data_IF_181420025161
#
_entry.id   IF_181420025161
#
_cell.length_a   1.000
_cell.length_b   1.000
_cell.length_c   1.000
_cell.angle_alpha   90.00
_cell.angle_beta   90.00
_cell.angle_gamma   90.00
#
_symmetry.space_group_name_H-M   'P 1'
#
loop_
_entity.id
_entity.type
_entity.pdbx_description
1 polymer ?
#
# COMPACT_ATOMS: atom_id res chain seq x y z
N UNK A 1 -21.81 6.43 -20.73
CA UNK A 1 -23.17 6.17 -19.34
C UNK A 1 -22.41 5.19 -18.71
N UNK A 2 -22.01 5.80 -17.22
CA UNK A 2 -21.37 5.20 -16.10
C UNK A 2 -22.22 4.32 -15.86
N UNK A 3 -22.00 3.63 -15.76
CA UNK A 3 -22.89 1.97 -15.07
C UNK A 3 -23.14 2.12 -13.18
N UNK A 4 -24.36 2.69 -13.02
CA UNK A 4 -24.56 3.25 -11.50
C UNK A 4 -24.33 2.10 -10.63
N UNK A 5 -25.16 0.52 -10.95
CA UNK A 5 -25.04 -0.52 -10.93
C UNK A 5 -23.79 -0.54 -10.39
N UNK A 6 -22.20 -0.73 -10.97
CA UNK A 6 -21.00 -1.64 -10.62
C UNK A 6 -20.44 -0.10 -9.86
N UNK A 7 -20.91 0.97 -10.06
CA UNK A 7 -20.52 1.89 -9.03
C UNK A 7 -20.95 1.34 -7.75
N UNK A 8 -21.95 1.24 -7.43
CA UNK A 8 -22.74 0.82 -5.95
C UNK A 8 -22.09 -0.23 -5.69
N UNK A 9 -22.00 -1.33 -6.53
CA UNK A 9 -21.34 -2.55 -6.33
C UNK A 9 -19.72 -2.76 -5.85
N UNK A 10 -19.02 -1.38 -6.67
CA UNK A 10 -17.85 -1.23 -5.88
C UNK A 10 -17.39 -0.47 -4.54
N UNK A 11 -18.46 0.35 -4.20
CA UNK A 11 -18.48 0.93 -3.17
C UNK A 11 -18.75 0.12 -1.97
N UNK A 12 -19.62 -0.58 -2.08
CA UNK A 12 -19.72 -1.55 -1.10
C UNK A 12 -18.57 -2.64 -1.11
N UNK A 13 -17.67 -3.05 -1.53
CA UNK A 13 -16.81 -4.01 -1.97
C UNK A 13 -15.77 -3.11 -0.95
N UNK A 14 -15.49 -1.92 -1.63
CA UNK A 14 -13.90 -0.80 -0.96
C UNK A 14 -14.66 -0.73 0.70
N UNK A 15 -15.30 -0.53 0.76
CA UNK A 15 -16.42 -0.37 2.08
C UNK A 15 -15.77 -0.96 2.97
N UNK A 16 -16.28 -2.36 2.83
CA UNK A 16 -16.22 -3.92 3.71
C UNK A 16 -14.80 -4.02 3.39
N UNK A 17 -14.07 -3.81 2.68
CA UNK A 17 -12.59 -4.01 2.48
C UNK A 17 -11.84 -3.16 3.57
N UNK A 18 -12.17 -1.81 3.53
CA UNK A 18 -11.48 -1.10 4.12
C UNK A 18 -11.89 -1.44 6.02
N UNK A 19 -12.97 -1.71 6.13
CA UNK A 19 -13.72 -1.40 7.65
C UNK A 19 -13.88 -2.38 8.11
N UNK A 20 -13.42 -4.03 7.51
CA UNK A 20 -13.19 -5.51 7.84
C UNK A 20 -15.31 -6.07 7.70
N UNK A 21 -15.68 -5.00 8.64
CA UNK A 21 -17.51 -5.31 8.54
C UNK A 21 -18.40 -4.49 8.50
N UNK A 22 -19.21 -4.57 8.10
CA UNK A 22 -20.24 -3.25 8.35
C UNK A 22 -21.67 -4.18 8.49
N UNK A 23 -22.52 -3.54 8.87
CA UNK A 23 -24.07 -3.47 8.89
C UNK A 23 -24.63 -3.21 7.48
N UNK A 24 -25.85 -3.77 6.67
CA UNK A 24 -26.52 -3.04 5.77
C UNK A 24 -27.14 -1.83 6.32
N UNK A 25 -27.31 -1.36 7.28
CA UNK A 25 -27.76 0.06 8.09
C UNK A 25 -26.45 0.68 7.80
N UNK A 26 -25.48 0.35 8.35
CA UNK A 26 -24.55 1.52 8.28
C UNK A 26 -24.04 2.01 6.48
N UNK A 27 -23.47 0.57 5.61
CA UNK A 27 -23.61 0.63 4.21
C UNK A 27 -25.21 1.72 3.88
N UNK A 28 -25.64 1.48 3.92
CA UNK A 28 -27.21 2.34 3.64
C UNK A 28 -26.71 4.17 3.69
N UNK A 29 -26.63 4.19 4.86
CA UNK A 29 -26.45 5.50 5.17
C UNK A 29 -25.13 5.92 4.74
N UNK A 30 -23.80 5.70 4.43
CA UNK A 30 -22.34 6.18 4.42
C UNK A 30 -22.65 6.44 3.15
N UNK A 31 -23.16 5.33 2.50
CA UNK A 31 -22.91 5.06 0.53
C UNK A 31 -24.31 6.10 0.08
N UNK A 32 -25.09 6.42 0.71
CA UNK A 32 -26.24 6.73 0.12
C UNK A 32 -26.98 5.82 -0.80
N UNK A 33 -27.14 4.97 -0.29
CA UNK A 33 -27.67 3.64 -1.32
C UNK A 33 -29.24 3.20 -0.55
N UNK A 34 -30.29 3.05 -1.35
CA UNK A 34 -31.63 2.44 -0.65
C UNK A 34 -31.35 1.08 0.00
N UNK A 35 -31.62 0.79 0.94
CA UNK A 35 -32.22 -0.06 1.47
C UNK A 35 -32.15 -1.56 1.38
N UNK A 36 -33.34 -1.48 0.20
CA UNK A 36 -33.97 -2.31 -0.49
C UNK A 36 -33.13 -2.81 -1.98
N UNK A 37 -32.28 -1.97 -1.93
CA UNK A 37 -31.44 -1.86 -3.77
C UNK A 37 -30.27 -2.70 -3.11
N UNK A 38 -29.43 -1.83 -1.53
CA UNK A 38 -28.49 -2.53 -1.18
C UNK A 38 -28.38 -3.77 -0.37
N UNK A 39 -29.26 -4.14 -0.19
CA UNK A 39 -29.98 -5.63 0.18
C UNK A 39 -29.96 -6.74 -0.41
N UNK A 40 -30.85 -5.88 -1.71
CA UNK A 40 -30.34 -7.23 -3.15
C UNK A 40 -28.85 -7.49 -3.59
N UNK A 41 -28.37 -6.10 -3.47
CA UNK A 41 -27.03 -6.19 -4.31
C UNK A 41 -25.82 -6.76 -3.34
N UNK A 42 -26.00 -6.87 -1.88
CA UNK A 42 -25.36 -7.96 -1.12
C UNK A 42 -25.53 -9.26 -1.15
N UNK A 43 -26.81 -9.31 -1.14
CA UNK A 43 -27.29 -10.86 -1.59
C UNK A 43 -26.84 -11.73 -2.57
N UNK A 44 -26.23 -10.82 -3.97
CA UNK A 44 -25.80 -11.31 -5.09
C UNK A 44 -24.43 -11.33 -4.76
N UNK A 45 -23.51 -10.21 -3.92
CA UNK A 45 -22.37 -10.34 -3.64
C UNK A 45 -22.16 -11.44 -2.88
N UNK A 46 -22.96 -11.89 -2.09
CA UNK A 46 -23.13 -13.35 -1.53
C UNK A 46 -22.54 -14.49 -1.63
N UNK A 47 -23.61 -14.36 -2.48
CA UNK A 47 -23.95 -15.45 -3.71
C UNK A 47 -22.57 -15.51 -5.02
N UNK A 48 -21.97 -14.41 -5.16
CA UNK A 48 -20.78 -14.75 -5.72
C UNK A 48 -19.61 -14.98 -4.53
N UNK A 49 -19.94 -15.22 -3.78
CA UNK A 49 -19.13 -15.55 -2.58
C UNK A 49 -17.58 -14.39 -2.41
N UNK A 50 -17.89 -13.17 -2.74
CA UNK A 50 -17.52 -11.71 -2.67
C UNK A 50 -17.32 -11.75 -1.50
N UNK A 51 -18.95 -11.34 -0.33
CA UNK A 51 -19.11 -10.73 0.77
C UNK A 51 -19.61 -12.20 1.45
N UNK A 52 -19.57 -12.79 2.78
CA UNK A 52 -20.13 -13.33 3.45
C UNK A 52 -20.76 -12.47 4.75
N UNK A 53 -21.46 -13.67 5.34
CA UNK A 53 -22.40 -13.20 6.86
C UNK A 53 -21.91 -13.73 8.14
N UNK A 54 -21.01 -12.49 8.55
CA UNK A 54 -20.73 -13.10 9.49
C UNK A 54 -21.28 -13.88 11.02
N UNK A 55 -22.55 -12.97 10.91
CA UNK A 55 -23.63 -13.05 11.74
C UNK A 55 -25.49 -12.72 11.20
N UNK A 56 -26.48 -12.39 12.06
CA UNK A 56 -27.75 -11.98 11.60
C UNK A 56 -27.34 -10.71 10.46
N UNK A 57 -26.50 -9.76 11.24
CA UNK A 57 -26.68 -8.03 10.81
C UNK A 57 -25.25 -8.17 10.13
N UNK A 58 -24.24 -8.37 10.01
CA UNK A 58 -22.75 -7.99 9.62
C UNK A 58 -22.25 -9.16 8.45
N UNK A 59 -21.53 -7.95 7.58
CA UNK A 59 -21.25 -8.25 6.65
C UNK A 59 -19.47 -8.07 6.30
N UNK A 60 -19.07 -8.84 6.21
CA UNK A 60 -17.90 -9.12 5.77
C UNK A 60 -16.92 -9.82 4.30
N UNK A 61 -15.61 -9.28 3.79
CA UNK A 61 -15.14 -9.91 2.96
C UNK A 61 -14.94 -11.69 3.02
N UNK A 62 -15.86 -11.87 1.57
CA UNK A 62 -15.81 -13.72 1.29
C UNK A 62 -14.39 -14.01 1.01
N UNK A 63 -14.11 -15.79 1.42
CA UNK A 63 -12.40 -16.09 0.53
C UNK A 63 -12.61 -16.04 -0.65
N UNK A 64 -13.43 -15.65 -1.03
CA UNK A 64 -13.40 -15.57 -3.36
C UNK A 64 -12.81 -14.04 -3.25
N UNK A 65 -12.97 -12.89 -2.95
CA UNK A 65 -11.91 -12.07 -2.88
C UNK A 65 -10.40 -12.03 -2.84
N UNK A 66 -10.21 -12.61 -1.57
CA UNK A 66 -8.43 -13.38 -1.19
C UNK A 66 -8.43 -14.17 -2.89
N UNK A 67 -8.91 -15.36 -3.03
CA UNK A 67 -8.48 -16.09 -4.11
C UNK A 67 -8.71 -15.42 -5.48
N UNK A 68 -9.34 -13.98 -5.49
CA UNK A 68 -9.42 -12.90 -6.87
C UNK A 68 -8.28 -12.61 -7.02
N UNK A 69 -7.53 -12.00 -6.10
CA UNK A 69 -6.26 -11.06 -5.55
C UNK A 69 -5.34 -12.16 -5.88
N UNK A 70 -5.09 -13.06 -4.90
CA UNK A 70 -3.83 -14.34 -5.33
C UNK A 70 -3.96 -14.88 -6.87
N UNK A 71 -4.81 -15.04 -7.42
CA UNK A 71 -5.21 -15.05 -8.94
C UNK A 71 -4.83 -13.76 -9.98
N UNK A 72 -5.12 -12.53 -9.98
CA UNK A 72 -4.45 -10.83 -10.07
C UNK A 72 -3.03 -11.08 -10.53
N UNK A 73 -2.26 -11.43 -8.66
CA UNK A 73 -0.84 -11.21 -8.83
C UNK A 73 -0.02 -12.02 -9.79
N UNK A 74 -0.58 -13.07 -9.66
CA UNK A 74 0.60 -14.15 -10.74
C UNK A 74 0.17 -13.51 -12.20
N UNK A 75 -0.96 -13.07 -12.34
CA UNK A 75 -1.50 -12.43 -13.96
C UNK A 75 -0.75 -10.79 -14.05
N UNK A 76 -0.69 -10.30 -13.17
CA UNK A 76 -0.43 -9.13 -13.25
C UNK A 76 1.23 -8.64 -13.60
N UNK A 77 1.34 -7.98 -15.14
CA UNK A 77 2.72 -7.82 -15.63
C UNK A 77 3.48 -7.10 -14.65
N UNK A 78 2.83 -6.32 -13.81
CA UNK A 78 3.61 -4.94 -13.03
C UNK A 78 4.57 -5.97 -11.92
N UNK A 79 3.69 -7.36 -11.42
CA UNK A 79 4.57 -7.62 -10.25
C UNK A 79 5.26 -9.01 -10.65
N UNK A 80 4.80 -9.59 -12.07
CA UNK A 80 5.66 -10.55 -12.51
C UNK A 80 7.15 -9.76 -13.02
N UNK A 81 7.05 -8.74 -13.06
CA UNK A 81 8.62 -8.05 -13.53
C UNK A 81 9.10 -7.64 -12.25
N UNK A 82 8.52 -6.89 -10.95
CA UNK A 82 9.00 -6.56 -10.03
C UNK A 82 9.44 -7.44 -8.95
N UNK A 83 8.60 -8.42 -8.67
CA UNK A 83 8.59 -9.37 -7.74
C UNK A 83 9.97 -9.95 -7.69
N UNK A 84 10.14 -10.84 -9.06
CA UNK A 84 11.27 -11.76 -8.98
C UNK A 84 12.71 -10.81 -8.59
N UNK A 85 12.68 -9.36 -9.14
CA UNK A 85 14.10 -8.80 -8.68
C UNK A 85 14.04 -8.50 -7.18
N UNK A 86 12.92 -7.72 -6.41
CA UNK A 86 12.81 -7.63 -5.39
C UNK A 86 12.93 -8.68 -4.38
N UNK A 87 12.80 -10.21 -4.80
CA UNK A 87 13.71 -11.54 -3.72
C UNK A 87 14.70 -11.54 -3.81
N UNK A 88 15.22 -11.79 -4.94
CA UNK A 88 16.65 -11.48 -5.65
C UNK A 88 17.56 -10.20 -4.18
N UNK A 89 17.24 -9.12 -4.64
CA UNK A 89 18.08 -7.97 -3.90
C UNK A 89 17.71 -8.04 -2.16
N UNK A 90 15.89 -8.59 -2.01
CA UNK A 90 15.87 -8.96 -0.36
C UNK A 90 17.01 -9.56 -0.10
N UNK A 91 16.97 -10.99 -0.67
CA UNK A 91 18.28 -12.18 -0.26
C UNK A 91 19.40 -11.98 -0.09
N UNK A 92 19.96 -11.60 -1.53
CA UNK A 92 21.51 -10.67 -1.48
C UNK A 92 21.76 -9.44 -0.38
N UNK A 93 21.22 -8.81 0.02
CA UNK A 93 21.29 -7.39 0.81
C UNK A 93 20.85 -8.50 2.83
N UNK A 94 20.22 -9.24 2.62
CA UNK A 94 19.61 -9.61 4.20
C UNK A 94 18.47 -8.63 4.21
N UNK A 95 17.71 -7.75 3.71
CA UNK A 95 17.41 -6.80 3.46
C UNK A 95 15.22 -7.04 3.40
N UNK A 96 14.38 -6.82 3.76
CA UNK A 96 13.17 -6.84 3.69
C UNK A 96 12.79 -5.83 2.64
N UNK A 97 11.80 -5.72 1.75
CA UNK A 97 11.57 -4.76 0.97
C UNK A 97 9.77 -4.91 0.69
N UNK A 98 9.40 -3.52 0.79
CA UNK A 98 7.68 -3.30 0.36
C UNK A 98 7.43 -2.91 -0.92
N UNK A 99 7.18 -3.37 -1.78
CA UNK A 99 6.32 -2.47 -2.64
C UNK A 99 4.83 -2.14 -2.80
N UNK A 100 4.43 -1.08 -2.95
CA UNK A 100 3.05 0.02 -2.58
C UNK A 100 2.92 0.47 -3.89
N UNK A 101 1.45 0.62 -3.88
CA UNK A 101 0.70 1.35 -4.92
C UNK A 101 -0.35 2.49 -4.29
N UNK A 102 -1.01 3.41 -4.73
CA UNK A 102 -1.67 4.39 -4.45
C UNK A 102 -2.14 4.51 -6.07
N UNK A 103 -3.74 4.49 -5.34
CA UNK A 103 -4.85 4.63 -6.34
C UNK A 103 -5.85 6.23 -6.51
N UNK A 104 -5.26 7.33 -5.86
CA UNK A 104 -5.66 8.36 -5.80
C UNK A 104 -6.49 8.63 -4.04
N UNK A 105 -6.48 7.93 -3.62
CA UNK A 105 -7.23 7.48 -2.37
C UNK A 105 -6.79 6.47 -1.10
N UNK A 106 -6.46 5.50 -1.55
CA UNK A 106 -5.74 4.83 -0.60
C UNK A 106 -4.13 3.89 -0.96
N UNK A 107 -3.47 4.15 -0.25
CA UNK A 107 -1.97 3.42 -0.32
C UNK A 107 -2.43 1.72 -0.10
N UNK A 108 -2.12 0.75 -0.63
CA UNK A 108 -1.83 -0.66 -0.55
C UNK A 108 -0.94 -1.12 -0.81
N UNK A 109 -1.04 -2.40 -0.18
CA UNK A 109 0.64 -3.20 -0.34
C UNK A 109 0.27 -4.38 -1.51
N UNK A 110 1.37 -4.37 -2.37
CA UNK A 110 0.82 -5.11 -3.38
C UNK A 110 2.04 -6.17 -3.62
N UNK A 111 3.36 -5.97 -2.67
CA UNK A 111 4.20 -7.13 -2.32
C UNK A 111 5.13 -6.86 -1.28
N UNK A 112 5.12 -7.78 -0.34
CA UNK A 112 6.40 -7.69 0.58
C UNK A 112 7.70 -8.91 0.93
N UNK A 113 8.52 -8.52 1.07
CA UNK A 113 9.62 -10.20 1.98
C UNK A 113 9.17 -9.98 3.21
N UNK A 114 9.46 -10.84 3.49
CA UNK A 114 9.75 -10.72 5.65
C UNK A 114 10.80 -11.71 5.32
N UNK A 115 12.24 -11.46 5.62
CA UNK A 115 13.05 -12.15 6.00
C UNK A 115 13.14 -12.31 8.01
N UNK A 116 13.75 -13.73 8.49
CA UNK A 116 13.54 -14.15 9.53
C UNK A 116 14.17 -13.23 10.64
N UNK A 117 15.39 -12.60 9.71
CA UNK A 117 16.13 -11.82 10.97
C UNK A 117 15.74 -9.94 10.28
N UNK A 118 14.82 -9.98 10.53
CA UNK A 118 13.89 -8.81 10.34
C UNK A 118 12.15 -8.99 10.79
N UNK A 119 12.29 -7.36 11.11
CA UNK A 119 10.83 -7.34 11.47
C UNK A 119 10.06 -6.70 10.60
N UNK A 120 9.04 -7.33 10.59
CA UNK A 120 7.87 -6.77 9.53
C UNK A 120 7.48 -5.57 10.24
N UNK A 121 7.64 -4.24 9.10
CA UNK A 121 6.80 -3.05 8.96
C UNK A 121 6.35 -2.73 7.99
N UNK A 122 5.22 -1.76 8.27
CA UNK A 122 4.03 -1.29 7.65
C UNK A 122 4.41 0.19 6.64
N UNK A 123 3.44 0.22 5.72
CA UNK A 123 3.99 0.94 4.66
C UNK A 123 4.22 2.25 5.25
N UNK A 124 3.95 2.86 6.43
CA UNK A 124 3.56 4.14 6.76
C UNK A 124 4.70 4.09 8.24
N UNK A 125 5.39 2.87 8.37
CA UNK A 125 7.10 2.53 9.30
C UNK A 125 7.78 2.88 8.94
N UNK A 126 7.61 2.29 7.61
CA UNK A 126 8.67 2.45 6.65
C UNK A 126 9.03 3.62 5.99
N UNK A 127 8.38 4.40 6.03
CA UNK A 127 8.65 5.95 5.46
C UNK A 127 7.91 5.60 3.82
N UNK A 128 7.45 4.48 3.12
CA UNK A 128 7.19 4.64 1.70
C UNK A 128 5.74 5.31 1.97
N UNK A 129 4.70 5.21 2.48
CA UNK A 129 3.46 5.63 2.53
C UNK A 129 3.83 7.42 1.79
N UNK A 130 4.32 8.34 3.00
CA UNK A 130 4.69 9.70 2.56
C UNK A 130 5.09 9.86 1.41
N UNK A 131 6.11 9.02 0.80
CA UNK A 131 7.59 9.28 -0.37
C UNK A 131 6.47 9.19 -1.71
N UNK A 132 5.16 7.81 -1.31
CA UNK A 132 4.38 7.68 -2.69
C UNK A 132 3.15 8.77 -2.52
N UNK A 133 2.54 9.42 -1.61
CA UNK A 133 1.81 10.24 -1.60
C UNK A 133 2.12 11.47 -2.40
N UNK A 134 3.43 12.16 -1.41
CA UNK A 134 4.51 13.27 -1.86
C UNK A 134 4.51 13.03 -3.77
N UNK A 135 4.80 11.88 -3.94
CA UNK A 135 5.15 12.02 -5.73
C UNK A 135 4.04 11.75 -6.07
N UNK A 136 2.63 11.47 -5.55
CA UNK A 136 1.07 11.18 -6.77
C UNK A 136 0.52 13.39 -6.22
N UNK A 137 1.77 14.23 -5.56
CA UNK A 137 0.81 15.53 -5.47
C UNK A 137 0.34 15.81 -4.35
N UNK A 138 0.25 15.23 -3.48
CA UNK A 138 -0.76 14.89 -1.90
C UNK A 138 -0.16 15.95 -1.39
N UNK A 139 -1.06 16.90 -0.83
CA UNK A 139 -0.43 18.04 0.18
C UNK A 139 -0.35 17.26 1.58
N UNK A 140 0.73 17.94 1.94
CA UNK A 140 0.97 17.75 3.43
C UNK A 140 0.12 17.70 4.15
N UNK A 141 -1.09 18.45 4.51
CA UNK A 141 -1.97 18.51 5.37
C UNK A 141 -2.61 16.95 4.90
N UNK A 142 -3.04 16.56 3.93
CA UNK A 142 -3.43 15.56 4.00
C UNK A 142 -2.72 14.32 4.09
N UNK A 143 -1.12 14.00 3.55
CA UNK A 143 -0.17 13.38 4.15
C UNK A 143 -0.01 13.21 6.07
N UNK A 144 -0.42 14.42 6.04
CA UNK A 144 0.12 14.38 7.74
C UNK A 144 -1.46 13.81 8.51
N UNK A 145 -2.43 13.89 7.98
CA UNK A 145 -3.73 13.50 8.55
C UNK A 145 -4.03 11.76 8.31
N UNK A 146 -3.45 11.50 7.16
CA UNK A 146 -3.72 10.15 7.21
C UNK A 146 -2.37 9.30 7.87
N UNK A 147 -1.24 10.40 7.85
CA UNK A 147 -0.29 9.56 8.85
C UNK A 147 -0.89 8.97 10.46
N UNK A 148 -1.56 10.10 10.70
CA UNK A 148 -1.96 9.92 12.87
C UNK A 148 -3.34 9.15 12.08
N UNK A 149 -4.43 9.25 11.15
CA UNK A 149 -5.26 7.56 11.22
C UNK A 149 -4.25 6.25 11.14
N UNK A 150 -3.33 6.26 10.05
CA UNK A 150 -2.42 5.04 10.23
C UNK A 150 -2.03 4.50 11.50
N UNK A 151 -1.46 5.50 12.04
CA UNK A 151 -0.19 5.58 13.23
C UNK A 151 -1.21 6.32 14.86
N UNK A 152 -2.00 5.66 14.98
CA UNK A 152 -2.79 5.72 16.30
C UNK A 152 -2.13 6.00 17.78
N UNK A 153 -0.77 5.75 17.68
CA UNK A 153 0.30 5.73 19.02
C UNK A 153 1.04 6.55 18.52
N UNK A 154 1.22 7.41 17.31
CA UNK A 154 2.43 8.61 17.08
C UNK A 154 2.48 9.76 17.96
N UNK A 155 3.49 9.74 18.78
CA UNK A 155 3.90 11.06 19.61
C UNK A 155 3.65 11.97 18.65
N UNK A 156 3.58 13.58 19.42
CA UNK A 156 4.09 14.96 18.70
C UNK A 156 5.20 15.39 18.58
N UNK A 157 6.07 14.17 18.73
CA UNK A 157 7.81 14.13 18.59
C UNK A 157 7.51 13.33 17.36
N UNK A 158 6.86 12.56 17.21
CA UNK A 158 6.96 11.46 15.80
C UNK A 158 6.03 12.22 14.87
N UNK A 159 5.14 13.75 14.98
CA UNK A 159 4.24 14.28 14.14
C UNK A 159 5.37 15.48 13.34
N UNK A 160 6.41 15.86 14.60
CA UNK A 160 7.26 16.82 14.01
C UNK A 160 8.48 15.91 13.27
N UNK A 161 8.68 14.47 13.30
CA UNK A 161 9.80 14.29 12.81
C UNK A 161 9.26 14.10 11.46
N UNK A 162 8.77 13.07 10.95
CA UNK A 162 7.12 13.23 9.87
C UNK A 162 6.84 14.45 8.83
N UNK A 163 6.84 15.76 9.23
CA UNK A 163 6.61 17.01 9.10
C UNK A 163 8.18 17.13 8.31
N UNK A 164 9.02 17.01 9.07
CA UNK A 164 11.10 17.24 8.33
C UNK A 164 10.68 16.58 7.32
N UNK A 165 10.06 14.97 7.38
CA UNK A 165 10.74 14.31 6.33
C UNK A 165 9.64 14.50 4.97
N UNK A 166 8.63 14.99 5.15
CA UNK A 166 7.99 15.34 4.13
C UNK A 166 8.66 16.68 3.50
N UNK A 167 8.83 17.20 3.84
CA UNK A 167 9.86 18.66 3.19
C UNK A 167 11.37 18.09 2.86
N UNK A 168 11.86 17.40 2.84
CA UNK A 168 13.22 16.59 2.54
C UNK A 168 12.39 15.59 1.32
N UNK A 169 11.79 14.86 1.22
CA UNK A 169 11.07 14.29 0.49
C UNK A 169 10.58 14.67 -0.78
N UNK A 170 10.06 16.02 -0.57
CA UNK A 170 9.90 17.17 -1.88
C UNK A 170 11.13 17.67 -2.51
N UNK A 171 12.42 17.58 -1.79
CA UNK A 171 13.41 17.98 -2.37
C UNK A 171 14.28 16.75 -3.09
N UNK A 172 14.93 15.23 -2.24
CA UNK A 172 15.29 14.54 -2.59
C UNK A 172 14.44 13.69 -3.25
N UNK A 173 13.00 13.63 -3.39
CA UNK A 173 11.98 12.95 -4.54
C UNK A 173 12.11 11.30 -3.91
N UNK A 174 12.76 11.02 -2.14
CA UNK A 174 13.13 9.63 -1.90
C UNK A 174 13.59 10.18 -0.70
N UNK A 175 13.13 8.51 0.28
CA UNK A 175 13.65 9.17 1.57
C UNK A 175 14.54 7.88 2.29
N UNK A 176 15.20 8.18 3.06
CA UNK A 176 16.09 7.19 3.39
C UNK A 176 16.64 7.65 5.36
N UNK A 177 16.06 6.44 5.92
CA UNK A 177 16.09 6.97 7.28
C UNK A 177 17.19 5.95 7.90
N UNK A 178 17.69 6.19 8.56
CA UNK A 178 18.65 5.62 9.90
C UNK A 178 18.31 5.38 11.27
N UNK A 179 18.52 4.39 12.26
CA UNK A 179 18.73 4.23 13.10
C UNK A 179 20.02 4.16 14.68
N UNK A 180 19.80 4.64 15.46
CA UNK A 180 21.37 4.49 16.19
C UNK A 180 21.38 3.10 15.75
N UNK A 181 20.68 2.13 15.89
CA UNK A 181 21.27 0.36 16.24
C UNK A 181 21.56 0.28 14.30
N UNK A 182 21.58 0.95 13.69
CA UNK A 182 22.07 0.72 12.18
C UNK A 182 21.07 -0.16 11.38
N UNK A 183 19.77 0.47 11.88
CA UNK A 183 18.98 0.11 10.88
C UNK A 183 18.22 0.85 9.63
N UNK A 184 18.26 0.40 8.52
CA UNK A 184 18.65 1.24 7.30
C UNK A 184 16.92 1.18 6.74
N UNK A 185 16.57 2.23 6.26
CA UNK A 185 15.09 2.63 5.15
C UNK A 185 15.53 3.18 4.34
N UNK A 186 15.57 2.99 2.82
CA UNK A 186 15.67 3.55 1.98
C UNK A 186 14.08 3.63 0.86
N UNK A 187 13.70 4.35 0.83
CA UNK A 187 11.81 4.30 0.23
C UNK A 187 11.75 5.30 -1.38
N UNK A 188 12.02 4.69 -2.39
CA UNK A 188 11.81 5.36 -4.01
C UNK A 188 10.74 5.43 -4.36
N UNK A 189 10.14 6.51 -4.91
CA UNK A 189 8.63 6.11 -5.86
C UNK A 189 8.77 5.98 -7.38
N UNK A 190 7.95 5.46 -8.11
CA UNK A 190 8.31 5.45 -9.57
C UNK A 190 6.76 5.47 -9.86
N UNK A 191 6.25 5.81 -10.86
CA UNK A 191 5.08 5.38 -11.91
C UNK A 191 4.76 4.60 -12.28
N UNK A 192 3.08 3.55 -12.56
CA UNK A 192 3.38 2.67 -13.38
C UNK A 192 1.59 2.97 -13.88
N UNK A 193 1.88 3.60 -15.17
CA UNK A 193 0.20 3.91 -15.49
C UNK A 193 -0.10 4.97 -15.04
N UNK A 194 -0.98 5.47 -14.43
CA UNK A 194 -1.53 6.41 -13.65
C UNK A 194 -1.19 6.09 -12.04
N UNK A 195 -0.77 4.93 -11.57
CA UNK A 195 -0.95 4.67 -10.32
C UNK A 195 0.30 4.62 -9.87
N UNK A 196 0.70 5.94 -8.78
CA UNK A 196 1.70 6.11 -7.90
C UNK A 196 2.25 4.67 -7.26
N UNK A 197 3.63 4.61 -7.56
CA UNK A 197 4.19 3.19 -7.11
C UNK A 197 5.50 3.86 -5.70
N UNK A 198 6.00 2.89 -5.25
CA UNK A 198 7.06 3.06 -4.50
C UNK A 198 7.39 1.88 -3.73
N UNK A 199 8.68 1.47 -3.82
CA UNK A 199 9.53 0.52 -3.11
C UNK A 199 10.35 0.70 -1.90
N UNK A 200 10.35 0.31 -0.77
CA UNK A 200 11.12 0.47 0.36
C UNK A 200 11.75 -0.88 0.74
N UNK A 201 13.14 -0.79 0.74
CA UNK A 201 14.37 -1.44 1.15
C UNK A 201 14.50 -1.35 2.66
N UNK A 202 14.38 -2.35 3.43
CA UNK A 202 14.46 -1.85 5.03
C UNK A 202 15.52 -3.01 5.93
N UNK A 203 15.89 -2.81 6.87
CA UNK A 203 16.36 -3.64 7.63
C UNK A 203 17.61 -3.69 8.76
N UNK A 204 18.83 -4.76 9.13
CA UNK A 204 19.53 -4.42 8.98
C UNK A 204 21.34 -3.76 8.23
N UNK A 205 21.42 -2.86 8.66
CA UNK A 205 22.41 -2.26 7.12
C UNK A 205 23.69 -3.22 6.50
N UNK A 206 23.37 -3.60 5.83
CA UNK A 206 24.33 -4.29 5.06
C UNK A 206 26.03 -4.40 5.49
N UNK A 207 26.25 -5.33 5.77
CA UNK A 207 27.72 -5.49 5.93
C UNK A 207 28.39 -4.86 4.74
N UNK A 208 29.74 -3.59 5.14
CA UNK A 208 30.66 -2.97 4.04
C UNK A 208 29.89 -2.49 3.05
N UNK A 209 28.64 -2.10 3.31
CA UNK A 209 28.49 -1.49 2.39
C UNK A 209 28.07 -0.01 3.20
N UNK A 210 28.55 0.93 2.40
CA UNK A 210 28.16 2.61 2.66
C UNK A 210 26.69 3.27 2.59
N UNK A 211 26.25 4.17 3.30
CA UNK A 211 24.67 4.60 2.76
C UNK A 211 24.78 4.98 1.40
N UNK A 212 25.46 5.97 0.53
CA UNK A 212 25.31 6.44 -0.73
C UNK A 212 25.27 5.06 -1.69
N UNK A 213 26.30 4.26 -1.23
CA UNK A 213 26.36 2.99 -2.47
C UNK A 213 25.09 2.22 -1.86
N UNK A 214 24.34 1.97 -1.04
CA UNK A 214 23.09 1.25 -0.43
C UNK A 214 22.26 2.16 -1.48
N UNK A 215 22.27 3.46 -1.18
CA UNK A 215 21.00 4.41 -1.92
C UNK A 215 20.99 4.16 -3.60
N UNK A 216 22.12 4.08 -3.93
CA UNK A 216 22.70 3.90 -5.18
C UNK A 216 22.23 2.61 -5.93
N UNK A 217 22.34 1.59 -5.34
CA UNK A 217 22.02 0.40 -5.29
C UNK A 217 20.73 0.17 -5.34
N UNK A 218 19.83 0.80 -4.72
CA UNK A 218 18.19 0.89 -4.27
C UNK A 218 17.89 1.54 -5.72
N UNK A 219 18.07 2.72 -5.98
CA UNK A 219 17.85 3.56 -6.68
C UNK A 219 18.29 2.86 -8.34
N UNK A 220 18.64 2.64 -8.38
CA UNK A 220 19.19 1.84 -9.90
C UNK A 220 18.06 0.25 -10.02
N UNK A 221 17.98 -0.33 -8.47
CA UNK A 221 16.92 -1.85 -8.67
C UNK A 221 15.73 -1.07 -9.30
N UNK A 222 15.26 -0.39 -8.66
CA UNK A 222 13.44 0.98 -8.79
C UNK A 222 13.83 1.01 -10.45
N UNK A 223 14.86 2.05 -10.74
CA UNK A 223 14.92 2.87 -12.18
C UNK A 223 14.77 1.07 -13.24
N UNK A 224 15.08 0.26 -12.69
CA UNK A 224 15.19 -1.26 -13.92
C UNK A 224 14.12 -1.45 -14.19
N UNK A 225 13.03 -1.58 -12.28
CA UNK A 225 12.02 -2.11 -12.46
C UNK A 225 10.76 -1.30 -13.23
N UNK A 226 10.76 0.04 -12.76
CA UNK A 226 10.35 1.14 -13.83
C UNK A 226 10.22 1.20 -14.93
N UNK A 227 11.60 0.55 -16.05
CA UNK A 227 11.73 0.75 -17.01
C UNK A 227 11.10 -0.46 -17.65
N UNK A 228 11.37 -1.99 -17.00
CA UNK A 228 10.29 -3.05 -17.28
C UNK A 228 9.16 -3.36 -17.52
N UNK A 229 8.57 -1.82 -16.61
CA UNK A 229 7.24 -1.85 -16.54
C UNK A 229 6.37 -1.07 -17.31
N UNK A 230 7.23 0.06 -17.92
CA UNK A 230 7.30 0.88 -18.92
C UNK A 230 6.78 1.10 -20.31
N UNK A 231 7.54 -0.81 -20.87
CA UNK A 231 7.81 -0.92 -22.08
C UNK A 231 6.75 -1.15 -22.87
N UNK A 232 5.60 -1.50 -22.21
CA UNK A 232 4.20 -1.91 -22.54
C UNK A 232 3.18 -0.89 -22.81
#
# INVERSE_FOLDING_TARGET
>A
MKNLLLQKFHQVLEHIAVNGSATLNELAEKLDIPLPTLSRLVSDMVEMQLLEKLDYYRIAPAPGLIRLGECSKKHSFLLRNAVPKLREFSEKKRMNSIFAGFDGQNIFELFSTCLPENHPVSVWESGLAPVIMTAAGISDGECLRQFRQNTPRCSEADVLIFERELEHIRNARQLFRTTSMRYWSCAIPFNYREMCCGICFYGSAPENCSREKFDLECSLLVSRIAAAVSEE
#
